data_IF_076286288612
#
_entry.id   IF_076286288612
#
_cell.length_a   1.000
_cell.length_b   1.000
_cell.length_c   1.000
_cell.angle_alpha   90.00
_cell.angle_beta   90.00
_cell.angle_gamma   90.00
#
_symmetry.space_group_name_H-M   'P 1'
#
loop_
_entity.id
_entity.type
_entity.pdbx_description
1 polymer ?
#
# COMPACT_ATOMS: atom_id res chain seq x y z
N UNK A 1 46.10 -11.69 16.15
CA UNK A 1 46.88 -10.95 16.31
C UNK A 1 47.88 -9.95 14.72
N UNK A 2 46.70 -9.13 14.63
CA UNK A 2 47.33 -8.25 13.41
C UNK A 2 46.33 -6.95 13.12
N UNK A 3 47.15 -5.97 13.68
CA UNK A 3 46.81 -4.89 14.28
C UNK A 3 45.83 -3.51 13.04
N UNK A 4 44.85 -3.24 13.24
CA UNK A 4 44.53 -2.48 12.54
C UNK A 4 45.03 -0.31 12.79
N UNK A 5 44.86 -0.14 11.78
CA UNK A 5 45.89 1.25 12.00
C UNK A 5 45.00 2.15 11.15
N UNK A 6 44.17 3.27 12.01
CA UNK A 6 44.06 4.26 11.30
C UNK A 6 44.69 5.37 10.97
N UNK A 7 43.74 5.87 10.24
CA UNK A 7 44.28 7.20 9.30
C UNK A 7 43.48 8.35 9.27
N UNK A 8 43.55 9.59 10.05
CA UNK A 8 42.80 10.73 10.05
C UNK A 8 43.96 11.46 9.31
N UNK A 9 42.88 12.46 8.38
CA UNK A 9 43.27 13.58 7.86
C UNK A 9 42.51 14.57 7.92
N UNK A 10 42.57 15.82 8.50
CA UNK A 10 41.65 16.81 8.97
C UNK A 10 42.89 17.81 7.83
N UNK A 11 41.95 18.12 6.77
CA UNK A 11 42.37 20.01 5.93
C UNK A 11 41.05 20.69 6.38
N UNK A 12 41.40 21.70 7.12
CA UNK A 12 40.50 22.98 6.78
C UNK A 12 41.09 24.10 6.22
N UNK A 13 40.44 25.12 4.80
CA UNK A 13 40.73 25.95 4.87
C UNK A 13 39.63 27.18 4.62
N UNK A 14 40.07 27.90 5.41
CA UNK A 14 39.07 29.19 5.17
C UNK A 14 39.19 30.22 4.24
N UNK A 15 38.39 31.04 3.43
CA UNK A 15 38.87 31.76 2.84
C UNK A 15 37.65 32.71 2.68
N UNK A 16 37.75 34.04 3.70
CA UNK A 16 37.36 35.27 3.35
C UNK A 16 37.47 36.19 1.92
N UNK A 17 36.12 36.63 1.67
CA UNK A 17 36.67 37.47 0.10
C UNK A 17 35.02 38.60 0.27
N UNK A 18 35.50 39.77 0.90
CA UNK A 18 34.85 40.97 0.60
C UNK A 18 34.11 41.10 -0.89
N UNK A 19 32.44 42.05 -0.62
CA UNK A 19 32.24 42.78 -1.27
C UNK A 19 32.54 43.83 -2.08
N UNK A 20 32.00 44.14 -3.09
CA UNK A 20 31.42 45.63 -2.69
C UNK A 20 30.02 46.00 -3.58
N UNK A 21 29.39 46.85 -2.54
CA UNK A 21 28.37 47.72 -3.07
C UNK A 21 28.05 48.59 -4.12
N UNK A 22 27.20 48.31 -4.80
CA UNK A 22 26.95 49.03 -5.74
C UNK A 22 25.34 49.33 -6.17
N UNK A 23 25.24 50.47 -6.06
CA UNK A 23 23.50 50.86 -5.51
C UNK A 23 23.54 51.22 -7.39
N UNK A 24 21.97 51.15 -7.99
CA UNK A 24 20.80 51.77 -8.96
C UNK A 24 20.00 51.80 -8.96
N UNK A 25 19.52 52.90 -9.27
CA UNK A 25 17.74 53.18 -9.13
C UNK A 25 17.12 52.46 -9.78
N UNK A 26 15.85 52.44 -9.30
CA UNK A 26 14.38 52.39 -9.59
C UNK A 26 14.03 52.67 -11.45
N UNK A 27 13.44 51.29 -12.19
CA UNK A 27 12.71 51.73 -13.16
C UNK A 27 11.55 50.85 -12.84
N UNK A 28 10.41 51.53 -12.25
CA UNK A 28 8.95 51.38 -12.68
C UNK A 28 8.85 50.94 -14.05
N UNK A 29 8.48 49.75 -14.41
CA UNK A 29 8.00 48.91 -15.65
C UNK A 29 6.02 48.24 -15.10
N UNK A 30 5.28 48.94 -15.28
CA UNK A 30 4.39 48.23 -15.67
C UNK A 30 4.24 46.97 -16.53
N UNK A 31 4.04 45.68 -15.68
CA UNK A 31 3.89 44.51 -16.75
C UNK A 31 2.05 44.31 -16.48
N UNK A 32 1.66 44.39 -17.39
CA UNK A 32 0.31 44.00 -16.65
C UNK A 32 -0.08 42.65 -16.63
N UNK A 33 -1.40 43.14 -15.55
CA UNK A 33 -1.31 41.80 -14.76
C UNK A 33 -1.49 40.03 -15.65
N UNK A 34 -0.57 39.63 -15.40
CA UNK A 34 -1.11 37.74 -16.07
C UNK A 34 -2.15 37.47 -15.40
N UNK A 35 -3.53 37.00 -16.23
CA UNK A 35 -4.32 36.24 -15.82
C UNK A 35 -4.15 35.33 -15.08
N UNK A 36 -4.20 34.91 -13.92
CA UNK A 36 -4.27 34.03 -12.51
C UNK A 36 -5.39 32.62 -13.38
N UNK A 37 -4.07 31.75 -14.11
CA UNK A 37 -4.97 30.14 -14.81
C UNK A 37 -5.58 29.89 -13.60
N UNK A 38 -7.36 29.46 -13.84
CA UNK A 38 -7.68 28.88 -12.50
C UNK A 38 -7.07 27.71 -11.95
N UNK A 39 -6.32 26.88 -10.94
CA UNK A 39 -5.86 25.90 -10.37
C UNK A 39 -6.93 25.26 -10.27
N UNK A 40 -7.16 24.53 -11.11
CA UNK A 40 -8.31 23.15 -10.98
C UNK A 40 -7.69 22.51 -9.75
N UNK A 41 -8.37 22.34 -8.97
CA UNK A 41 -8.21 21.64 -7.67
C UNK A 41 -7.37 20.06 -8.44
N UNK A 42 -6.91 19.40 -8.23
CA UNK A 42 -6.93 17.91 -8.43
C UNK A 42 -7.74 17.08 -7.64
N UNK A 43 -8.43 16.69 -8.47
CA UNK A 43 -9.09 15.42 -7.87
C UNK A 43 -9.20 14.98 -6.59
N UNK A 44 -9.82 15.44 -5.58
CA UNK A 44 -9.19 14.83 -4.38
C UNK A 44 -9.53 13.21 -4.34
N UNK A 45 -8.48 12.46 -4.16
CA UNK A 45 -8.65 11.03 -4.17
C UNK A 45 -10.06 10.76 -3.33
N UNK A 46 -11.02 10.03 -3.22
CA UNK A 46 -12.12 9.77 -2.94
C UNK A 46 -11.90 9.53 -1.47
N UNK A 47 -11.58 9.84 -0.36
CA UNK A 47 -12.11 9.98 1.09
C UNK A 47 -12.29 8.30 0.79
N UNK A 48 -11.91 7.15 1.50
CA UNK A 48 -12.85 6.24 1.40
C UNK A 48 -13.92 6.51 2.49
N UNK A 49 -15.15 5.90 2.47
CA UNK A 49 -16.66 5.84 3.26
C UNK A 49 -16.05 5.33 4.62
N UNK A 50 -15.01 4.58 5.02
CA UNK A 50 -15.50 3.96 6.11
C UNK A 50 -13.60 4.28 6.60
N UNK A 51 -13.61 4.84 8.26
CA UNK A 51 -12.87 5.16 9.02
C UNK A 51 -11.63 4.30 9.26
N UNK A 52 -12.09 2.76 8.66
CA UNK A 52 -11.27 1.74 9.08
C UNK A 52 -9.84 1.69 7.64
N UNK A 53 -10.66 2.28 6.56
CA UNK A 53 -9.86 2.73 5.59
C UNK A 53 -8.78 3.06 5.48
N UNK A 54 -9.09 4.54 6.47
CA UNK A 54 -7.54 5.20 6.65
C UNK A 54 -6.52 4.31 6.93
N UNK A 55 -6.45 3.52 7.72
CA UNK A 55 -5.35 2.77 8.50
C UNK A 55 -4.56 1.59 8.05
N UNK A 56 -5.28 1.00 6.31
CA UNK A 56 -4.99 0.05 6.07
C UNK A 56 -6.17 -0.69 5.68
N UNK A 57 -6.70 -0.17 4.29
CA UNK A 57 -7.41 -0.97 3.78
C UNK A 57 -7.18 -1.92 2.72
N UNK A 58 -7.54 -3.28 2.24
CA UNK A 58 -8.91 -3.25 2.87
C UNK A 58 -8.82 -3.65 4.32
N UNK A 59 -7.82 -4.74 4.83
CA UNK A 59 -7.74 -5.69 5.38
C UNK A 59 -7.99 -5.39 7.18
N UNK A 60 -7.89 -3.58 7.86
CA UNK A 60 -8.44 -3.25 8.34
C UNK A 60 -9.94 -3.36 8.67
N UNK A 61 -10.41 -3.33 7.61
CA UNK A 61 -12.02 -2.91 7.70
C UNK A 61 -12.60 -4.16 7.31
N UNK A 62 -11.43 -5.27 7.01
CA UNK A 62 -12.47 -6.89 7.07
C UNK A 62 -11.96 -6.94 8.95
N UNK A 63 -11.02 -6.69 9.32
CA UNK A 63 -10.84 -7.06 10.54
C UNK A 63 -11.50 -6.33 11.74
N UNK A 64 -12.16 -5.18 11.43
CA UNK A 64 -12.98 -4.58 12.21
C UNK A 64 -14.19 -5.21 12.20
N UNK A 65 -14.51 -5.65 11.11
CA UNK A 65 -16.24 -6.40 10.88
C UNK A 65 -16.05 -7.73 11.45
N UNK A 66 -14.99 -8.57 11.20
CA UNK A 66 -14.56 -9.74 11.89
C UNK A 66 -14.72 -9.88 13.70
N UNK A 67 -13.68 -8.97 13.93
CA UNK A 67 -13.05 -9.16 15.28
C UNK A 67 -13.19 -7.91 16.26
N UNK A 68 -14.12 -6.78 15.89
CA UNK A 68 -14.05 -5.49 16.36
C UNK A 68 -12.55 -4.93 16.26
N UNK A 69 -11.32 -5.36 15.34
CA UNK A 69 -10.59 -4.82 14.90
C UNK A 69 -9.54 -5.86 15.72
N UNK A 70 -9.53 -6.63 16.96
CA UNK A 70 -8.55 -7.00 17.63
C UNK A 70 -8.04 -8.35 16.79
N UNK A 71 -6.63 -8.21 16.59
CA UNK A 71 -5.59 -9.39 16.41
C UNK A 71 -5.24 -10.09 16.68
N UNK A 72 -5.71 -10.78 18.18
CA UNK A 72 -5.20 -11.63 18.82
C UNK A 72 -6.40 -12.14 19.14
N UNK A 73 -7.60 -12.02 18.71
CA UNK A 73 -9.13 -12.49 18.37
C UNK A 73 -8.84 -14.36 19.21
N UNK A 74 -9.53 -14.70 20.12
CA UNK A 74 -9.80 -15.98 20.72
C UNK A 74 -10.83 -16.70 21.17
N UNK A 75 -11.82 -16.60 20.72
CA UNK A 75 -13.18 -16.41 21.36
C UNK A 75 -13.77 -18.00 22.04
N UNK A 76 -12.66 -19.37 21.52
CA UNK A 76 -13.16 -21.00 21.34
C UNK A 76 -14.26 -21.20 20.19
N UNK A 77 -14.78 -20.28 19.74
CA UNK A 77 -14.97 -20.55 18.31
C UNK A 77 -14.39 -21.33 17.21
N UNK A 78 -13.52 -22.14 17.28
CA UNK A 78 -12.54 -22.30 15.81
C UNK A 78 -11.97 -21.31 15.08
N UNK A 79 -12.11 -19.60 15.25
CA UNK A 79 -11.67 -19.04 14.09
C UNK A 79 -10.91 -18.02 15.20
N UNK A 80 -9.75 -17.75 14.24
CA UNK A 80 -8.69 -16.81 14.89
C UNK A 80 -8.18 -15.83 14.51
N UNK A 81 -7.57 -14.90 15.33
CA UNK A 81 -7.25 -13.64 14.87
C UNK A 81 -7.87 -12.70 14.22
N UNK A 82 -7.74 -11.46 14.39
CA UNK A 82 -8.33 -10.48 13.51
C UNK A 82 -9.38 -10.89 12.31
N UNK A 83 -8.83 -11.19 11.20
CA UNK A 83 -9.45 -11.86 10.18
C UNK A 83 -9.98 -13.37 10.31
N UNK A 84 -10.27 -13.71 11.69
CA UNK A 84 -11.30 -14.90 11.83
C UNK A 84 -11.12 -16.16 11.01
N UNK A 85 -9.64 -16.79 11.01
CA UNK A 85 -8.89 -17.86 10.25
C UNK A 85 -9.97 -18.63 10.51
N UNK A 86 -10.51 -19.60 10.07
CA UNK A 86 -10.90 -21.28 10.31
C UNK A 86 -9.22 -22.19 10.92
N UNK A 87 -9.06 -22.93 11.92
CA UNK A 87 -7.66 -23.29 11.79
C UNK A 87 -7.17 -24.05 10.63
N UNK A 88 -8.35 -25.19 9.87
CA UNK A 88 -7.79 -26.03 8.76
C UNK A 88 -7.45 -24.81 7.31
N UNK A 89 -8.25 -23.51 7.22
CA UNK A 89 -7.69 -22.62 6.59
C UNK A 89 -6.21 -22.49 6.69
N UNK A 90 -6.04 -21.90 8.07
CA UNK A 90 -4.46 -20.90 8.07
C UNK A 90 -3.46 -22.17 7.71
N UNK A 91 -3.53 -23.78 7.85
CA UNK A 91 -2.91 -24.26 7.67
C UNK A 91 -2.89 -24.45 6.12
N UNK A 92 -3.75 -24.75 5.46
CA UNK A 92 -3.64 -24.77 3.95
C UNK A 92 -3.12 -23.83 3.30
N UNK A 93 -3.53 -22.75 3.89
CA UNK A 93 -2.81 -20.84 3.18
C UNK A 93 -1.22 -20.98 3.91
N UNK A 94 -0.72 -21.95 4.28
CA UNK A 94 0.89 -21.36 5.25
C UNK A 94 1.32 -20.45 5.78
N UNK A 95 -0.16 -20.72 7.16
CA UNK A 95 -0.16 -19.55 8.04
C UNK A 95 0.58 -20.55 9.09
N UNK A 96 0.84 -21.66 9.03
CA UNK A 96 1.61 -22.59 10.19
C UNK A 96 3.63 -21.88 10.38
N UNK A 97 4.20 -21.25 8.75
CA UNK A 97 5.31 -20.69 9.16
C UNK A 97 5.45 -19.76 9.97
N UNK A 98 4.45 -18.61 10.25
CA UNK A 98 4.38 -17.62 11.45
C UNK A 98 4.07 -18.24 12.44
N UNK A 99 3.12 -19.06 12.96
CA UNK A 99 2.46 -19.23 13.86
C UNK A 99 1.28 -20.26 14.19
N UNK A 100 1.06 -21.21 15.23
CA UNK A 100 0.96 -22.27 15.00
C UNK A 100 -0.88 -22.03 15.07
N UNK A 101 -1.39 -20.90 15.42
CA UNK A 101 -2.75 -20.04 14.99
C UNK A 101 -2.54 -19.02 14.54
N UNK A 102 -4.12 -18.63 13.97
CA UNK A 102 -3.43 -16.60 13.41
C UNK A 102 -3.82 -15.95 14.92
N UNK A 103 -4.59 -16.01 16.19
CA UNK A 103 -4.31 -15.54 16.84
C UNK A 103 -3.04 -14.76 17.51
N UNK A 104 -1.92 -16.14 16.74
CA UNK A 104 -0.58 -15.74 17.50
C UNK A 104 0.51 -15.15 16.56
N UNK A 105 -0.41 -15.22 15.56
CA UNK A 105 0.31 -14.43 14.34
C UNK A 105 0.23 -12.83 14.65
N UNK A 106 1.30 -11.98 13.91
CA UNK A 106 1.15 -10.34 13.66
C UNK A 106 0.33 -10.25 12.75
N UNK A 107 -0.53 -9.14 12.94
CA UNK A 107 -1.26 -8.56 11.78
C UNK A 107 -0.57 -9.31 10.85
N UNK A 108 0.53 -8.03 10.44
CA UNK A 108 1.06 -8.41 8.95
C UNK A 108 0.96 -9.85 8.64
N UNK A 109 1.44 -10.57 9.26
CA UNK A 109 1.01 -12.24 8.84
C UNK A 109 0.36 -13.01 8.55
N UNK A 110 -0.78 -12.38 9.47
CA UNK A 110 -2.24 -12.70 8.76
C UNK A 110 -2.61 -12.07 7.68
N UNK A 111 -2.81 -10.67 7.35
CA UNK A 111 -2.51 -10.11 6.24
C UNK A 111 -1.69 -10.65 5.06
N UNK A 112 -0.70 -11.73 5.51
CA UNK A 112 0.18 -12.61 4.42
C UNK A 112 -0.61 -13.67 3.44
N UNK A 113 -0.96 -14.14 5.17
CA UNK A 113 -1.97 -15.36 4.68
C UNK A 113 -3.05 -14.74 3.91
N UNK A 114 -4.08 -13.67 4.37
CA UNK A 114 -5.27 -13.76 3.64
C UNK A 114 -5.20 -13.54 2.21
N UNK A 115 -4.17 -12.68 1.71
CA UNK A 115 -3.86 -12.13 0.41
C UNK A 115 -3.68 -13.40 -0.54
N UNK A 116 -3.00 -15.07 -0.06
CA UNK A 116 -3.08 -16.09 -0.19
C UNK A 116 -4.54 -16.81 0.11
N UNK A 117 -5.42 -17.04 0.92
CA UNK A 117 -6.90 -16.60 0.45
C UNK A 117 -7.39 -15.92 -0.32
N UNK A 118 -7.01 -14.79 -0.46
CA UNK A 118 -8.18 -13.79 -1.11
C UNK A 118 -7.22 -14.22 -2.75
N UNK A 119 -6.50 -14.43 -3.35
CA UNK A 119 -5.94 -15.14 -4.59
C UNK A 119 -6.65 -16.23 -4.96
N UNK A 120 -6.71 -16.85 -4.36
CA UNK A 120 -7.96 -18.56 -4.50
C UNK A 120 -9.16 -18.61 -4.70
N UNK A 121 -9.70 -17.62 -3.11
CA UNK A 121 -11.02 -18.10 -2.61
C UNK A 121 -11.89 -16.72 -3.06
N UNK A 122 -10.94 -15.75 -3.15
CA UNK A 122 -11.82 -14.42 -3.23
C UNK A 122 -12.16 -13.88 -2.10
N UNK A 123 -13.22 -13.13 -2.58
CA UNK A 123 -13.90 -11.83 -1.00
C UNK A 123 -14.59 -12.84 -0.34
N UNK A 124 -14.96 -14.07 -1.01
CA UNK A 124 -16.03 -15.04 -0.39
C UNK A 124 -15.39 -15.98 0.68
N UNK A 125 -14.29 -15.81 0.72
CA UNK A 125 -13.78 -16.09 2.10
C UNK A 125 -14.06 -15.64 3.06
N UNK A 126 -14.64 -14.46 3.25
CA UNK A 126 -15.53 -13.58 3.97
C UNK A 126 -16.95 -12.91 3.96
N UNK A 127 -17.73 -13.20 3.71
CA UNK A 127 -19.01 -13.33 3.16
C UNK A 127 -19.69 -12.27 3.69
N UNK A 128 -19.73 -11.92 4.72
CA UNK A 128 -20.32 -11.11 5.33
C UNK A 128 -19.73 -9.63 5.31
N UNK A 129 -18.72 -9.42 5.33
CA UNK A 129 -17.86 -8.32 5.88
C UNK A 129 -17.39 -8.16 4.55
N UNK A 130 -16.55 -8.81 3.69
CA UNK A 130 -16.95 -8.24 1.69
C UNK A 130 -18.06 -7.59 1.71
N UNK A 131 -19.27 -8.13 1.50
CA UNK A 131 -20.45 -7.66 1.27
C UNK A 131 -20.57 -6.35 1.92
N UNK A 132 -20.63 -5.89 3.00
CA UNK A 132 -20.47 -4.89 3.67
C UNK A 132 -19.71 -4.14 3.09
N UNK A 133 -18.26 -4.43 2.58
CA UNK A 133 -17.42 -3.18 2.24
C UNK A 133 -17.53 -2.99 0.53
N UNK A 134 -18.48 -3.81 0.06
CA UNK A 134 -18.16 -3.84 -1.62
C UNK A 134 -17.70 -4.46 -2.71
N UNK A 135 -16.88 -5.63 -1.52
CA UNK A 135 -15.94 -6.57 -1.99
C UNK A 135 -16.05 -7.41 -2.73
N UNK A 136 -15.33 -7.77 -4.14
CA UNK A 136 -16.15 -8.18 -4.98
C UNK A 136 -15.31 -9.60 -5.76
N UNK A 137 -14.93 -10.51 -6.05
CA UNK A 137 -14.45 -11.54 -7.19
C UNK A 137 -12.81 -11.72 -6.57
N UNK A 138 -12.10 -12.48 -7.22
CA UNK A 138 -10.59 -11.94 -6.54
C UNK A 138 -9.64 -11.05 -7.17
N UNK A 139 -8.57 -10.41 -5.75
CA UNK A 139 -8.02 -9.32 -5.72
C UNK A 139 -6.72 -9.11 -5.39
N UNK A 140 -5.77 -8.55 -5.26
CA UNK A 140 -4.40 -8.37 -4.86
C UNK A 140 -4.14 -7.03 -4.28
N UNK A 141 -3.58 -6.69 -2.90
CA UNK A 141 -3.53 -5.53 -2.45
C UNK A 141 -1.88 -5.24 -2.85
N UNK A 142 -1.38 -4.61 -3.20
CA UNK A 142 -0.08 -4.18 -3.86
C UNK A 142 0.83 -3.92 -2.54
N UNK A 143 1.77 -5.16 -2.44
CA UNK A 143 2.67 -4.87 -2.04
C UNK A 143 4.02 -3.89 -2.31
N UNK A 144 5.21 -3.49 -0.83
CA UNK A 144 5.85 -2.85 -1.44
C UNK A 144 6.81 -3.76 -2.32
N UNK A 145 7.36 -3.59 -3.52
CA UNK A 145 8.29 -3.99 -4.60
C UNK A 145 7.46 -4.88 -5.83
N UNK A 146 6.37 -4.94 -5.33
CA UNK A 146 5.40 -5.26 -6.94
C UNK A 146 5.22 -4.39 -7.59
N UNK A 147 4.91 -4.83 -9.13
CA UNK A 147 4.92 -4.40 -10.26
C UNK A 147 3.69 -4.95 -11.53
N UNK A 148 3.01 -4.12 -12.04
CA UNK A 148 2.01 -5.04 -12.61
C UNK A 148 2.47 -5.90 -13.69
N UNK A 149 3.45 -6.14 -13.85
CA UNK A 149 4.13 -7.59 -14.82
C UNK A 149 4.38 -8.40 -13.79
N UNK A 150 4.92 -8.33 -12.68
CA UNK A 150 5.51 -9.49 -11.63
C UNK A 150 3.99 -9.47 -10.79
N UNK A 151 2.62 -9.09 -10.99
CA UNK A 151 1.62 -9.27 -10.41
C UNK A 151 0.72 -10.25 -11.29
N UNK A 152 0.69 -9.91 -12.15
CA UNK A 152 0.24 -10.81 -13.88
C UNK A 152 1.06 -11.97 -13.74
N UNK A 153 1.93 -12.01 -13.84
CA UNK A 153 2.53 -13.47 -13.78
C UNK A 153 2.53 -14.08 -12.91
N UNK A 154 2.23 -13.82 -11.48
CA UNK A 154 2.01 -14.61 -10.51
C UNK A 154 0.88 -14.84 -10.08
N UNK A 155 -0.33 -14.48 -10.39
CA UNK A 155 -1.46 -14.56 -10.55
C UNK A 155 -2.14 -15.39 -11.92
N UNK A 156 -1.32 -15.68 -12.90
CA UNK A 156 -1.60 -15.73 -14.18
C UNK A 156 -2.30 -15.26 -15.02
N UNK A 157 -2.30 -13.73 -15.09
CA UNK A 157 -3.47 -12.82 -15.62
C UNK A 157 -3.70 -13.27 -17.17
N UNK A 158 -4.62 -13.62 -17.68
CA UNK A 158 -4.70 -13.84 -19.43
C UNK A 158 -4.58 -12.57 -19.88
N UNK A 159 -4.03 -12.20 -21.06
CA UNK A 159 -3.32 -10.98 -21.42
C UNK A 159 -2.23 -10.19 -20.91
N UNK A 160 -1.69 -10.96 -19.74
CA UNK A 160 -0.65 -10.22 -19.12
C UNK A 160 -0.66 -8.74 -18.39
N UNK A 161 0.17 -8.08 -17.97
CA UNK A 161 0.24 -6.99 -17.52
C UNK A 161 -0.77 -5.40 -18.02
N UNK A 162 -0.95 -5.85 -18.79
CA UNK A 162 -1.80 -4.75 -19.75
C UNK A 162 -3.14 -5.03 -19.49
N UNK A 163 -3.61 -6.03 -19.21
CA UNK A 163 -5.08 -6.72 -19.42
C UNK A 163 -5.52 -6.55 -17.81
N UNK A 164 -4.31 -7.08 -16.94
CA UNK A 164 -4.28 -6.44 -15.73
C UNK A 164 -4.55 -4.88 -15.39
N UNK A 165 -3.77 -3.96 -15.99
CA UNK A 165 -4.17 -2.57 -15.95
C UNK A 165 -4.82 -2.26 -16.72
N UNK A 166 -5.40 -2.36 -17.62
CA UNK A 166 -7.14 -2.20 -18.19
C UNK A 166 -8.29 -2.57 -16.99
N UNK A 167 -7.98 -3.39 -16.88
CA UNK A 167 -8.92 -3.96 -15.55
C UNK A 167 -9.07 -3.23 -14.35
N UNK A 168 -8.05 -2.71 -14.06
CA UNK A 168 -7.87 -1.40 -12.91
C UNK A 168 -7.90 -0.12 -12.99
N UNK A 169 -7.69 0.38 -14.47
CA UNK A 169 -7.17 1.43 -14.78
C UNK A 169 -8.05 2.99 -14.17
N UNK A 170 -9.30 2.32 -13.90
CA UNK A 170 -9.86 3.37 -12.70
C UNK A 170 -9.18 3.85 -10.94
N UNK A 171 -8.24 2.55 -10.70
CA UNK A 171 -7.50 2.86 -9.69
C UNK A 171 -6.37 2.65 -9.39
N UNK A 172 -5.74 2.89 -10.75
CA UNK A 172 -4.17 2.72 -11.73
C UNK A 172 -4.38 4.53 -11.35
N UNK A 173 -5.20 5.05 -12.61
CA UNK A 173 -5.00 5.88 -13.07
C UNK A 173 -4.54 5.52 -15.12
N UNK A 174 -4.10 7.13 -15.49
CA UNK A 174 -3.74 7.31 -16.79
C UNK A 174 -2.55 6.66 -17.00
N UNK A 175 -1.39 6.41 -15.95
CA UNK A 175 -0.34 5.22 -16.38
C UNK A 175 -0.38 4.42 -15.31
N UNK A 176 0.45 3.32 -16.09
CA UNK A 176 0.92 2.25 -15.45
C UNK A 176 1.50 2.10 -14.46
N UNK A 177 2.50 3.34 -14.41
CA UNK A 177 3.79 2.98 -13.65
C UNK A 177 3.12 3.84 -12.26
N UNK A 178 1.82 4.66 -11.84
CA UNK A 178 1.46 4.72 -11.14
C UNK A 178 0.91 3.93 -10.20
N UNK A 179 1.42 2.70 -9.74
CA UNK A 179 1.18 1.53 -9.01
C UNK A 179 1.67 1.93 -7.52
N UNK A 180 0.55 1.69 -6.49
CA UNK A 180 1.14 2.59 -5.11
C UNK A 180 0.43 1.23 -4.16
N UNK A 181 1.69 1.17 -3.62
CA UNK A 181 1.29 0.40 -2.08
C UNK A 181 0.04 0.29 -1.15
N UNK A 182 -0.58 -0.57 -1.25
CA UNK A 182 -2.09 -1.18 -0.69
C UNK A 182 -3.34 -0.42 -1.47
N UNK A 183 -2.65 -0.32 -2.99
CA UNK A 183 -4.16 -0.25 -4.29
C UNK A 183 -4.17 -1.64 -4.23
N UNK A 184 -5.92 -1.66 -4.31
CA UNK A 184 -6.33 -3.21 -4.18
C UNK A 184 -6.37 -3.13 -5.45
N UNK A 185 -5.85 -4.40 -6.18
CA UNK A 185 -6.27 -4.75 -7.64
C UNK A 185 -7.64 -6.06 -7.89
N UNK A 186 -8.69 -5.72 -9.16
CA UNK A 186 -8.99 -6.69 -9.13
C UNK A 186 -7.90 -7.45 -9.98
N UNK A 187 -8.47 -9.14 -9.94
CA UNK A 187 -7.90 -9.99 -10.83
C UNK A 187 -8.68 -10.08 -11.63
N UNK A 188 -8.52 -9.85 -13.29
CA UNK A 188 -9.48 -10.62 -14.21
C UNK A 188 -9.30 -12.62 -14.75
N UNK A 189 -10.27 -12.76 -15.02
CA UNK A 189 -10.04 -14.36 -15.17
C UNK A 189 -8.79 -15.12 -16.27
#
# INVERSE_FOLDING_TARGET
MRTIQSISTTVAALVLALAPQGGARAAASDAPAAAATPVVPAASAATPAFACAATGWPWNCVAECESGGKWNTNTGNGYYGGLQFWHPTWKAFGGLRYAPRADLATRAQQIKVAEEVLRVQGWTAWPVCSKRYGLKGRAHTVQPGDTLSAIATRFRVKGGWQALYEANRTVIGNSPDRLTVGMMLALPA
#
